data_IF_169022493915
#
_entry.id   IF_169022493915
#
_cell.length_a   1.000
_cell.length_b   1.000
_cell.length_c   1.000
_cell.angle_alpha   90.00
_cell.angle_beta   90.00
_cell.angle_gamma   90.00
#
_symmetry.space_group_name_H-M   'P 1'
#
loop_
_entity.id
_entity.type
_entity.pdbx_description
1 polymer ?
#
# COMPACT_ATOMS: atom_id res chain seq x y z
N UNK A 1 -27.08 -8.90 -22.11
CA UNK A 1 -26.16 -9.36 -21.44
C UNK A 1 -24.83 -10.49 -22.20
N UNK A 2 -25.11 -10.53 -23.63
CA UNK A 2 -24.11 -11.06 -24.43
C UNK A 2 -22.92 -10.29 -24.71
N UNK A 3 -23.30 -8.43 -25.03
CA UNK A 3 -22.33 -8.05 -25.10
C UNK A 3 -21.08 -7.30 -24.02
N UNK A 4 -21.63 -7.51 -22.67
CA UNK A 4 -20.93 -8.40 -21.74
C UNK A 4 -19.67 -9.16 -21.44
N UNK A 5 -20.57 -10.41 -21.56
CA UNK A 5 -19.46 -11.36 -21.32
C UNK A 5 -18.57 -11.57 -22.48
N UNK A 6 -18.96 -10.99 -23.77
CA UNK A 6 -18.07 -10.75 -25.02
C UNK A 6 -16.96 -9.79 -24.42
N UNK A 7 -17.45 -8.74 -24.05
CA UNK A 7 -16.55 -7.49 -23.11
C UNK A 7 -15.48 -8.16 -21.63
N UNK A 8 -15.63 -8.80 -21.17
CA UNK A 8 -15.37 -9.93 -20.28
C UNK A 8 -14.30 -10.22 -20.87
N UNK A 9 -14.75 -11.36 -22.27
CA UNK A 9 -13.43 -12.32 -22.48
C UNK A 9 -12.39 -11.20 -23.74
N UNK A 10 -12.49 -10.19 -23.93
CA UNK A 10 -11.92 -9.79 -24.60
C UNK A 10 -10.71 -8.84 -23.35
N UNK A 11 -11.37 -8.65 -22.39
CA UNK A 11 -10.52 -8.34 -21.34
C UNK A 11 -10.78 -8.98 -20.21
N UNK A 12 -9.81 -10.16 -20.84
CA UNK A 12 -9.79 -11.38 -19.34
C UNK A 12 -8.92 -10.74 -17.91
N UNK A 13 -8.07 -9.30 -18.03
CA UNK A 13 -7.46 -8.77 -16.99
C UNK A 13 -8.20 -8.24 -15.94
N UNK A 14 -9.00 -8.09 -16.38
CA UNK A 14 -10.13 -7.47 -15.24
C UNK A 14 -10.67 -8.42 -14.11
N UNK A 15 -10.18 -9.71 -14.60
CA UNK A 15 -10.29 -11.09 -13.63
C UNK A 15 -9.75 -10.96 -12.41
N UNK A 16 -8.44 -10.29 -12.87
CA UNK A 16 -7.32 -9.60 -11.49
C UNK A 16 -8.00 -8.52 -10.73
N UNK A 17 -9.18 -8.41 -10.80
CA UNK A 17 -9.77 -7.29 -9.47
C UNK A 17 -11.01 -8.34 -8.70
N UNK A 18 -10.91 -9.50 -9.11
CA UNK A 18 -11.32 -10.65 -8.40
C UNK A 18 -10.55 -10.77 -7.29
N UNK A 19 -9.26 -10.66 -7.68
CA UNK A 19 -8.34 -10.48 -5.63
C UNK A 19 -8.89 -10.02 -4.75
N UNK A 20 -9.51 -8.85 -5.53
CA UNK A 20 -9.70 -7.47 -4.08
C UNK A 20 -10.82 -8.41 -3.00
N UNK A 21 -11.86 -9.48 -3.60
CA UNK A 21 -12.76 -10.17 -3.00
C UNK A 21 -11.63 -11.11 -2.10
N UNK A 22 -10.43 -11.58 -2.03
CA UNK A 22 -9.63 -12.34 -1.40
C UNK A 22 -8.91 -10.86 -0.23
N UNK A 23 -8.04 -10.51 -0.75
CA UNK A 23 -7.58 -9.25 -0.42
C UNK A 23 -7.89 -8.15 0.86
N UNK A 24 -9.05 -7.58 0.33
CA UNK A 24 -9.81 -6.26 1.56
C UNK A 24 -10.45 -7.84 2.83
N UNK A 25 -10.55 -8.59 2.43
CA UNK A 25 -11.48 -9.14 3.75
C UNK A 25 -10.43 -9.91 4.65
N UNK A 26 -9.01 -10.03 4.29
CA UNK A 26 -7.86 -10.71 5.03
C UNK A 26 -7.24 -9.11 5.38
N UNK A 27 -7.20 -8.62 4.91
CA UNK A 27 -6.65 -6.69 5.27
C UNK A 27 -7.38 -6.20 6.20
N UNK A 28 -8.39 -6.22 6.05
CA UNK A 28 -9.24 -5.80 7.37
C UNK A 28 -9.35 -6.71 8.44
N UNK A 29 -9.29 -8.19 8.81
CA UNK A 29 -9.11 -8.78 9.42
C UNK A 29 -7.88 -8.84 10.33
N UNK A 30 -6.64 -8.21 9.94
CA UNK A 30 -5.29 -8.17 9.78
C UNK A 30 -5.02 -6.84 10.59
N UNK A 31 -6.08 -6.01 9.97
CA UNK A 31 -5.90 -4.69 10.61
C UNK A 31 -7.08 -4.50 12.12
N UNK A 32 -8.12 -5.34 12.22
CA UNK A 32 -8.37 -5.47 13.55
C UNK A 32 -7.75 -6.68 14.50
N UNK A 33 -6.65 -7.22 13.85
CA UNK A 33 -6.07 -8.38 14.80
C UNK A 33 -4.52 -7.66 15.45
N UNK A 34 -3.76 -6.92 14.53
CA UNK A 34 -2.87 -6.26 14.92
C UNK A 34 -3.29 -4.80 15.00
N UNK A 35 -3.15 -4.65 16.36
CA UNK A 35 -3.62 -2.89 16.65
C UNK A 35 -2.41 -2.60 17.56
N UNK A 36 -2.35 -1.35 18.15
CA UNK A 36 -1.43 -1.04 19.22
C UNK A 36 -1.26 -1.69 20.34
N UNK A 37 -2.88 -2.47 20.97
CA UNK A 37 -2.92 -2.98 21.91
C UNK A 37 -2.58 -4.98 21.84
N UNK A 38 -2.48 -4.83 20.71
CA UNK A 38 -1.79 -6.25 20.43
C UNK A 38 -0.59 -6.51 20.76
N UNK A 39 0.29 -8.00 21.18
CA UNK A 39 1.85 -7.78 20.42
C UNK A 39 2.18 -7.89 19.19
N UNK A 40 3.01 -7.22 18.74
CA UNK A 40 3.75 -7.44 17.84
C UNK A 40 4.91 -6.70 18.08
N UNK A 41 5.99 -7.18 17.02
CA UNK A 41 7.08 -7.05 16.94
C UNK A 41 7.88 -5.46 16.05
N UNK A 42 8.11 -4.73 17.25
CA UNK A 42 9.31 -3.33 17.27
C UNK A 42 9.79 -3.61 15.69
N UNK A 43 9.66 -2.70 14.94
CA UNK A 43 10.46 -2.53 13.95
C UNK A 43 11.45 -1.36 14.02
N UNK A 44 12.80 -1.53 14.78
CA UNK A 44 13.31 -0.02 15.09
C UNK A 44 14.54 -0.04 14.45
N UNK A 45 15.62 0.47 13.94
CA UNK A 45 16.92 0.46 13.58
C UNK A 45 17.34 1.51 14.73
N UNK A 46 18.32 2.26 14.93
CA UNK A 46 19.64 2.88 15.69
C UNK A 46 19.67 4.34 14.42
N UNK A 47 19.52 4.17 12.90
CA UNK A 47 19.54 5.01 12.35
C UNK A 47 18.15 5.95 12.34
N UNK A 48 16.85 5.07 12.89
CA UNK A 48 15.46 6.01 12.88
C UNK A 48 15.42 7.38 13.61
N UNK A 49 16.68 7.35 14.89
CA UNK A 49 16.28 8.39 16.01
C UNK A 49 17.33 9.03 15.70
N UNK A 50 17.92 9.33 14.34
CA UNK A 50 18.91 10.11 13.71
C UNK A 50 18.21 10.91 13.14
N UNK A 51 16.87 10.92 11.86
CA UNK A 51 16.09 10.92 11.37
C UNK A 51 15.14 11.93 11.59
N UNK A 52 15.33 13.11 11.57
CA UNK A 52 14.54 14.34 12.22
C UNK A 52 13.07 14.40 11.11
N UNK A 53 12.28 14.41 12.44
CA UNK A 53 10.69 14.78 11.53
C UNK A 53 10.38 15.94 10.69
N UNK A 54 10.04 15.83 9.36
CA UNK A 54 9.98 16.32 8.36
C UNK A 54 8.37 16.38 7.90
N UNK A 55 7.59 17.22 7.74
CA UNK A 55 6.43 17.71 7.20
C UNK A 55 6.35 17.47 6.44
N UNK A 56 7.03 17.87 4.83
CA UNK A 56 6.79 17.81 3.67
C UNK A 56 7.37 16.56 3.33
N UNK A 57 7.19 15.23 4.01
CA UNK A 57 7.07 14.09 3.39
C UNK A 57 6.01 13.63 3.10
N UNK A 58 4.86 14.24 3.45
CA UNK A 58 3.86 13.70 3.24
C UNK A 58 3.56 14.26 1.98
N UNK A 59 4.09 14.90 1.32
CA UNK A 59 3.87 15.74 -0.17
C UNK A 59 4.35 14.18 -0.89
N UNK A 60 4.98 13.53 -1.03
CA UNK A 60 5.90 12.42 -1.70
C UNK A 60 4.75 11.12 -1.00
N UNK A 61 4.15 11.00 -0.37
CA UNK A 61 3.05 10.16 0.20
C UNK A 61 1.99 9.82 -0.46
N UNK A 62 1.56 11.30 -0.69
CA UNK A 62 -0.06 11.26 -1.59
C UNK A 62 0.58 10.87 -2.90
N UNK A 63 1.88 11.96 -3.15
CA UNK A 63 1.97 11.46 -4.76
C UNK A 63 2.23 9.87 -5.33
N UNK A 64 2.54 9.15 -4.54
CA UNK A 64 2.84 7.82 -4.55
C UNK A 64 1.06 7.33 -4.71
N UNK A 65 0.17 7.94 -4.26
CA UNK A 65 -1.38 6.85 -4.76
C UNK A 65 -1.46 7.71 -6.22
N UNK A 66 -0.91 8.91 -6.39
CA UNK A 66 -1.36 9.39 -7.80
C UNK A 66 -0.33 8.51 -8.91
N UNK A 67 0.79 8.49 -8.33
CA UNK A 67 1.63 7.72 -9.45
C UNK A 67 1.15 6.23 -9.96
N UNK A 68 0.58 5.86 -8.69
CA UNK A 68 0.08 3.97 -8.46
C UNK A 68 -0.84 3.81 -9.55
N UNK A 69 -2.14 5.02 -9.58
CA UNK A 69 -3.02 4.81 -10.19
C UNK A 69 -3.12 4.87 -11.05
N UNK A 70 -2.15 6.20 -11.83
CA UNK A 70 -2.00 6.79 -13.44
C UNK A 70 -1.04 5.66 -14.04
N UNK A 71 -0.21 4.85 -13.18
CA UNK A 71 0.58 3.76 -14.02
C UNK A 71 -0.22 2.29 -14.00
N UNK A 72 -1.31 1.94 -13.22
CA UNK A 72 -1.98 1.25 -13.49
C UNK A 72 -2.80 1.18 -14.53
N UNK A 73 -4.05 2.71 -14.50
CA UNK A 73 -4.65 3.30 -15.85
C UNK A 73 -4.22 3.04 -16.91
N UNK A 74 -2.67 3.62 -16.74
CA UNK A 74 -2.33 3.70 -18.41
C UNK A 74 -1.73 2.07 -18.86
N UNK A 75 -1.39 0.96 -18.33
CA UNK A 75 -1.16 -0.20 -18.55
C UNK A 75 -2.25 -0.86 -18.86
N UNK A 76 -3.53 -0.55 -17.77
CA UNK A 76 -4.62 -0.93 -18.35
C UNK A 76 -5.42 -1.03 -19.49
N UNK A 77 -4.83 0.32 -20.06
CA UNK A 77 -5.55 0.99 -21.49
C UNK A 77 -4.60 0.63 -22.80
N UNK A 78 -3.19 0.10 -22.52
CA UNK A 78 -2.15 0.13 -23.54
C UNK A 78 -2.05 -1.15 -24.05
N UNK A 79 -1.75 -1.92 -22.97
CA UNK A 79 -1.29 -3.47 -23.22
C UNK A 79 -1.55 -4.35 -22.16
N UNK A 80 -2.80 -5.23 -22.62
CA UNK A 80 -3.51 -6.13 -21.70
C UNK A 80 -2.30 -7.67 -21.45
N UNK A 81 -1.29 -7.54 -22.09
CA UNK A 81 -0.53 -8.47 -21.86
C UNK A 81 0.76 -7.82 -20.26
N UNK A 82 0.90 -6.53 -20.63
CA UNK A 82 1.61 -5.99 -19.39
C UNK A 82 0.38 -5.61 -18.14
N UNK A 83 -0.95 -5.44 -18.78
CA UNK A 83 -1.31 -5.24 -17.21
C UNK A 83 -1.39 -6.83 -16.37
N UNK A 84 -1.69 -7.94 -17.15
CA UNK A 84 -1.11 -8.91 -16.57
C UNK A 84 -0.49 -9.45 -15.98
N UNK A 85 1.14 -8.93 -16.47
CA UNK A 85 2.61 -8.90 -15.76
C UNK A 85 2.23 -8.38 -14.07
N UNK A 86 1.90 -7.02 -14.49
CA UNK A 86 1.99 -6.03 -13.67
C UNK A 86 0.82 -6.92 -12.37
N UNK A 87 -0.70 -7.04 -13.17
CA UNK A 87 -1.19 -7.39 -11.70
C UNK A 87 -0.97 -8.36 -11.52
N UNK A 88 -0.16 -9.40 -12.04
CA UNK A 88 0.24 -11.18 -10.99
C UNK A 88 2.09 -10.47 -10.37
N UNK A 89 2.59 -9.91 -10.57
CA UNK A 89 3.38 -9.30 -9.46
C UNK A 89 2.53 -8.57 -8.14
N UNK A 90 1.55 -7.14 -8.41
CA UNK A 90 1.47 -6.63 -7.44
C UNK A 90 0.49 -7.46 -6.86
N UNK A 91 -0.34 -8.80 -7.30
CA UNK A 91 -1.15 -9.48 -6.27
C UNK A 91 0.02 -10.56 -5.61
N UNK A 92 1.18 -10.60 -6.17
CA UNK A 92 2.41 -11.56 -5.58
C UNK A 92 2.83 -10.66 -4.51
N UNK A 93 2.63 -9.41 -4.47
CA UNK A 93 3.78 -8.50 -3.71
C UNK A 93 2.23 -8.63 -2.44
N UNK A 94 1.29 -8.54 -2.61
CA UNK A 94 0.26 -8.11 -1.59
C UNK A 94 -0.12 -9.14 -0.83
N UNK A 95 -0.03 -10.64 -1.60
CA UNK A 95 -0.34 -11.88 -0.79
C UNK A 95 0.64 -11.71 0.02
N UNK A 96 1.99 -12.41 -0.46
CA UNK A 96 3.38 -11.67 0.45
C UNK A 96 3.57 -11.10 1.80
N UNK A 97 2.49 -9.81 1.42
CA UNK A 97 2.63 -9.36 2.54
C UNK A 97 2.02 -9.62 3.22
N UNK A 98 0.49 -9.84 3.09
CA UNK A 98 -0.45 -10.25 3.80
C UNK A 98 0.12 -11.45 4.98
N UNK A 99 0.92 -12.39 3.91
CA UNK A 99 1.39 -13.20 4.82
C UNK A 99 2.11 -13.38 5.95
N UNK A 100 3.48 -12.49 5.42
CA UNK A 100 4.25 -11.89 6.79
C UNK A 100 3.32 -10.97 7.45
N UNK A 101 2.67 -10.17 7.46
CA UNK A 101 2.05 -9.70 8.65
C UNK A 101 1.64 -10.29 9.38
N UNK A 102 0.95 -11.53 8.42
CA UNK A 102 -0.11 -12.24 9.72
C UNK A 102 0.59 -13.20 10.86
N UNK A 103 1.99 -13.66 9.55
CA UNK A 103 2.86 -14.71 10.97
C UNK A 103 3.77 -13.89 12.07
N UNK A 104 3.94 -12.61 11.30
CA UNK A 104 5.44 -11.82 11.82
C UNK A 104 4.48 -10.50 12.16
N UNK A 105 3.54 -10.13 13.06
CA UNK A 105 3.27 -8.82 13.53
C UNK A 105 4.26 -7.79 13.90
N UNK A 106 4.52 -6.77 12.92
CA UNK A 106 5.09 -5.59 12.91
C UNK A 106 4.61 -4.13 13.02
N UNK A 107 5.28 -3.50 13.91
CA UNK A 107 4.53 -2.26 14.10
C UNK A 107 6.31 -1.49 14.43
N UNK A 108 5.35 0.28 14.38
CA UNK A 108 6.43 0.80 14.73
C UNK A 108 6.11 1.65 16.24
N UNK A 109 6.94 2.45 17.42
CA UNK A 109 6.84 2.86 18.20
C UNK A 109 5.50 3.87 18.24
N UNK A 110 5.17 4.40 19.11
CA UNK A 110 3.70 5.30 19.05
C UNK A 110 4.23 6.73 18.28
N UNK A 111 3.92 7.09 17.19
CA UNK A 111 3.97 8.64 16.97
C UNK A 111 3.95 9.76 18.10
N UNK A 112 4.91 10.57 17.69
CA UNK A 112 5.06 12.12 18.46
C UNK A 112 3.57 12.63 18.31
N UNK A 113 2.62 12.99 19.86
CA UNK A 113 1.33 13.86 19.08
C UNK A 113 1.40 15.34 19.65
N UNK A 114 2.33 15.56 19.78
CA UNK A 114 3.23 16.79 19.80
C UNK A 114 4.20 17.28 18.46
N UNK A 115 3.38 18.53 17.54
CA UNK A 115 4.66 18.76 16.53
C UNK A 115 5.16 20.41 17.02
N UNK A 116 6.36 20.33 16.95
CA UNK A 116 7.06 21.57 17.08
C UNK A 116 6.96 22.46 16.31
N UNK A 117 5.93 22.71 14.84
CA UNK A 117 5.00 23.40 14.44
C UNK A 117 3.88 23.18 14.07
N UNK A 118 2.87 24.43 13.71
CA UNK A 118 1.48 24.08 13.53
C UNK A 118 1.61 24.94 12.18
N UNK A 119 1.45 24.30 11.15
CA UNK A 119 1.25 24.62 9.64
C UNK A 119 0.40 23.60 8.85
N UNK A 120 0.13 23.64 7.64
CA UNK A 120 -0.97 22.92 7.11
C UNK A 120 -0.50 21.83 6.69
N UNK A 121 0.59 20.99 6.52
CA UNK A 121 1.46 19.87 6.21
C UNK A 121 1.25 19.49 7.65
N UNK A 122 1.62 19.95 8.43
CA UNK A 122 1.78 19.28 9.77
C UNK A 122 0.26 19.29 10.18
N UNK A 123 -1.07 19.66 9.87
CA UNK A 123 -2.09 19.15 10.01
C UNK A 123 -2.63 17.94 9.17
N UNK A 124 -2.03 17.78 8.05
CA UNK A 124 -2.08 16.53 7.00
C UNK A 124 -1.65 15.74 7.68
N UNK A 125 -0.32 15.24 8.29
CA UNK A 125 0.48 14.42 8.75
C UNK A 125 -0.52 14.07 9.90
N UNK A 126 -1.33 15.05 10.88
CA UNK A 126 -1.98 14.73 12.01
C UNK A 126 -3.05 14.03 11.25
N UNK A 127 -3.84 14.31 10.38
CA UNK A 127 -4.86 13.58 9.61
C UNK A 127 -4.46 12.31 9.14
N UNK A 128 -3.55 12.11 8.75
CA UNK A 128 -3.39 10.74 8.07
C UNK A 128 -3.00 9.85 9.14
N UNK A 129 -2.04 10.56 10.33
CA UNK A 129 -1.88 9.79 11.85
C UNK A 129 -2.79 8.82 12.00
N UNK A 130 -4.36 9.65 12.23
CA UNK A 130 -5.83 9.24 12.62
C UNK A 130 -5.97 8.18 12.48
N UNK A 131 -5.84 8.36 10.93
CA UNK A 131 -6.38 7.81 9.76
C UNK A 131 -5.19 6.16 9.34
N UNK A 132 -3.87 6.17 9.92
CA UNK A 132 -3.02 4.88 9.30
C UNK A 132 -2.51 4.43 10.49
N UNK A 133 -2.81 3.34 10.65
CA UNK A 133 -2.19 2.36 11.81
C UNK A 133 -0.62 2.25 11.93
N UNK A 134 -0.24 1.54 13.18
CA UNK A 134 1.02 2.14 13.22
C UNK A 134 2.00 0.37 12.98
N UNK A 135 0.81 -0.73 12.78
CA UNK A 135 1.30 -1.68 12.94
C UNK A 135 1.34 -1.94 11.00
N UNK A 136 2.11 -3.38 11.25
CA UNK A 136 1.59 -4.23 9.57
C UNK A 136 2.63 -3.35 8.40
N UNK A 137 4.09 -2.96 8.83
CA UNK A 137 4.62 -1.67 8.14
C UNK A 137 5.61 -2.27 7.32
N UNK A 138 6.52 -3.97 7.72
CA UNK A 138 7.10 -4.84 6.62
C UNK A 138 6.15 -6.11 6.33
N UNK A 139 6.85 -6.25 5.21
CA UNK A 139 7.35 -5.48 4.09
C UNK A 139 6.83 -4.86 3.52
N UNK A 140 7.19 -3.68 3.10
CA UNK A 140 6.79 -1.69 2.38
C UNK A 140 5.95 -2.24 1.23
N UNK A 141 4.31 -2.66 1.24
CA UNK A 141 3.71 -2.05 -0.01
C UNK A 141 3.90 -1.28 -0.92
N UNK A 142 4.37 0.07 -0.03
CA UNK A 142 4.55 1.35 -1.03
C UNK A 142 5.91 0.71 -2.04
N UNK A 143 7.12 0.81 -1.23
CA UNK A 143 8.14 0.14 -2.21
C UNK A 143 7.68 -1.41 -3.25
N UNK A 144 7.30 -2.22 -2.56
CA UNK A 144 7.29 -3.35 -3.41
C UNK A 144 6.03 -2.99 -4.83
N UNK A 145 5.06 -2.18 -4.80
CA UNK A 145 4.00 -2.19 -5.76
C UNK A 145 4.40 -0.84 -6.57
N UNK A 146 5.37 -0.59 -6.18
CA UNK A 146 5.92 0.63 -6.74
C UNK A 146 7.15 0.02 -8.20
N UNK A 147 7.71 -0.58 -7.70
CA UNK A 147 8.69 -1.36 -8.10
C UNK A 147 8.54 -2.06 -10.14
N UNK A 148 7.00 -2.84 -10.06
CA UNK A 148 6.66 -3.14 -11.56
C UNK A 148 6.23 -2.20 -12.17
N UNK A 149 5.98 -0.87 -11.71
CA UNK A 149 5.47 0.19 -12.57
C UNK A 149 6.41 0.68 -12.82
N UNK A 150 7.28 1.07 -12.63
CA UNK A 150 8.51 1.59 -13.10
C UNK A 150 9.59 0.36 -14.06
N UNK A 151 9.52 -1.22 -13.55
CA UNK A 151 10.29 -2.09 -14.40
C UNK A 151 9.38 -2.35 -15.82
N UNK A 152 8.06 -1.81 -15.91
CA UNK A 152 7.34 -2.31 -16.97
C UNK A 152 7.22 -0.69 -18.02
N UNK A 153 7.86 0.13 -17.59
CA UNK A 153 7.69 1.66 -18.43
C UNK A 153 9.17 1.53 -18.79
N UNK A 154 10.17 0.95 -17.83
CA UNK A 154 11.87 1.52 -18.31
C UNK A 154 12.34 0.19 -19.70
#
# INVERSE_FOLDING_TARGET
MKNFFEYLRHNTHLFLLLYALIYIPWFCWLEEKVNINSNFHVIHMALDDYIPFCEFFVIPYYLWFIYMAAGIIFIAFTDGKLCWRLGIFLITCMTVFLFISTVYPNGQLPRPDTFARDNLFVQIVHRLYSTDTLTNLFPSIHASNSLPIYFDYA
#
